data_IF_968012545253
#
_entry.id   IF_968012545253
#
_cell.length_a   1.000
_cell.length_b   1.000
_cell.length_c   1.000
_cell.angle_alpha   90.00
_cell.angle_beta   90.00
_cell.angle_gamma   90.00
#
_symmetry.space_group_name_H-M   'P 1'
#
loop_
_entity.id
_entity.type
_entity.pdbx_description
1 polymer ?
#
# COMPACT_ATOMS: atom_id res chain seq x y z
N UNK A 1 -35.91 -18.70 17.12
CA UNK A 1 -36.12 -17.61 16.86
C UNK A 1 -35.20 -17.13 18.10
N UNK A 2 -34.41 -16.04 18.52
CA UNK A 2 -33.73 -15.72 19.35
C UNK A 2 -33.21 -14.11 19.14
N UNK A 3 -33.98 -13.06 19.28
CA UNK A 3 -33.77 -11.86 19.71
C UNK A 3 -32.76 -11.51 20.03
N UNK A 4 -31.57 -10.71 19.74
CA UNK A 4 -30.44 -9.63 20.16
C UNK A 4 -31.13 -8.24 19.58
N UNK A 5 -31.81 -7.71 20.69
CA UNK A 5 -31.71 -6.05 20.77
C UNK A 5 -29.96 -5.54 20.56
N UNK A 6 -30.12 -5.12 19.57
CA UNK A 6 -30.16 -3.45 20.02
C UNK A 6 -28.76 -2.27 20.46
N UNK A 7 -28.24 -2.26 19.56
CA UNK A 7 -26.91 -1.04 19.89
C UNK A 7 -27.43 0.20 18.99
N UNK A 8 -28.00 0.89 19.50
CA UNK A 8 -28.31 2.31 18.79
C UNK A 8 -26.80 3.12 18.91
N UNK A 9 -26.21 3.00 18.07
CA UNK A 9 -24.85 3.95 18.39
C UNK A 9 -25.02 5.22 17.40
N UNK A 10 -25.95 6.03 18.46
CA UNK A 10 -25.92 7.67 18.36
C UNK A 10 -24.24 8.25 18.57
N UNK A 11 -24.13 8.59 17.05
CA UNK A 11 -23.24 9.06 16.75
C UNK A 11 -23.94 10.76 16.57
N UNK A 12 -23.60 11.29 17.92
CA UNK A 12 -24.50 12.60 17.60
C UNK A 12 -23.74 13.80 16.80
N UNK A 13 -23.78 14.64 15.94
CA UNK A 13 -23.40 15.42 15.07
C UNK A 13 -23.39 16.52 16.26
N UNK A 14 -22.62 17.20 16.56
CA UNK A 14 -22.58 18.45 17.48
C UNK A 14 -21.04 19.25 17.44
N UNK A 15 -20.60 20.21 17.00
CA UNK A 15 -19.68 20.81 16.66
C UNK A 15 -19.31 21.38 14.90
N UNK A 16 -20.38 22.36 15.47
CA UNK A 16 -20.31 23.74 14.97
C UNK A 16 -18.59 24.97 15.14
N UNK A 17 -18.17 25.47 14.40
CA UNK A 17 -17.77 26.84 14.32
C UNK A 17 -16.01 26.23 14.84
N UNK A 18 -15.15 26.49 14.42
CA UNK A 18 -14.04 27.06 14.10
C UNK A 18 -13.06 27.69 13.09
N UNK A 19 -13.56 28.31 12.58
CA UNK A 19 -12.41 29.21 11.43
C UNK A 19 -11.59 29.76 12.16
N UNK A 20 -10.18 29.61 12.60
CA UNK A 20 -9.04 30.43 12.24
C UNK A 20 -7.84 30.13 11.69
N UNK A 21 -7.96 31.40 10.68
CA UNK A 21 -6.74 30.82 9.83
C UNK A 21 -5.57 31.31 10.27
N UNK A 22 -4.60 30.06 10.30
CA UNK A 22 -3.18 30.66 9.94
C UNK A 22 -1.84 30.84 8.70
N UNK A 23 -1.78 31.50 8.37
CA UNK A 23 -1.36 32.52 7.12
C UNK A 23 0.47 31.67 7.61
N UNK A 24 0.33 30.23 7.11
CA UNK A 24 1.87 29.97 7.04
C UNK A 24 2.99 30.91 6.07
N UNK A 25 3.85 31.93 6.64
CA UNK A 25 4.84 32.39 5.68
C UNK A 25 5.31 31.54 5.09
N UNK A 26 5.39 31.69 3.69
CA UNK A 26 6.80 30.93 3.00
C UNK A 26 7.70 31.71 2.82
N UNK A 27 8.64 30.76 3.71
CA UNK A 27 10.51 31.10 3.84
C UNK A 27 10.76 30.47 3.05
N UNK A 28 11.49 31.28 2.64
CA UNK A 28 12.71 31.08 1.29
C UNK A 28 13.59 30.03 1.48
N UNK A 29 14.03 28.47 1.36
CA UNK A 29 15.46 27.63 1.51
C UNK A 29 16.56 28.75 1.54
N UNK A 30 16.96 28.46 2.23
CA UNK A 30 18.48 29.06 2.64
C UNK A 30 19.85 27.94 1.10
N UNK A 31 20.00 29.05 0.88
CA UNK A 31 21.46 28.89 -0.18
C UNK A 31 22.28 28.32 0.63
N UNK A 32 22.80 26.52 0.31
CA UNK A 32 23.47 25.90 0.87
C UNK A 32 24.74 26.36 -0.11
N UNK A 33 26.00 26.97 0.43
CA UNK A 33 27.05 27.21 -0.02
C UNK A 33 27.82 25.65 -0.96
N UNK A 34 28.58 26.32 -2.22
CA UNK A 34 28.94 25.28 -3.06
C UNK A 34 30.66 24.85 -2.11
N UNK A 35 30.81 23.90 -2.38
CA UNK A 35 32.39 23.52 -2.51
C UNK A 35 32.82 22.31 -1.07
N UNK A 36 32.35 21.06 -0.82
CA UNK A 36 33.40 20.38 -0.64
C UNK A 36 34.35 19.22 -1.85
N UNK A 37 35.42 19.08 -1.84
CA UNK A 37 36.42 18.42 -2.79
C UNK A 37 36.46 16.77 -2.47
N UNK A 38 36.56 16.19 -3.32
CA UNK A 38 36.65 14.70 -3.75
C UNK A 38 37.47 13.55 -2.64
N UNK A 39 36.84 13.49 -1.45
CA UNK A 39 37.42 12.34 -0.61
C UNK A 39 37.41 11.31 -1.49
N UNK A 40 38.55 10.96 -2.33
CA UNK A 40 39.05 9.51 -1.93
C UNK A 40 38.57 8.17 -1.35
N UNK A 41 37.55 7.64 -1.61
CA UNK A 41 36.67 6.41 -0.79
C UNK A 41 37.90 5.10 -1.15
N UNK A 42 38.50 4.64 0.17
CA UNK A 42 39.38 3.43 -0.02
C UNK A 42 38.55 2.31 -0.31
N UNK A 43 39.33 1.66 -1.17
CA UNK A 43 38.68 0.25 -0.91
C UNK A 43 38.96 -0.53 0.09
N UNK A 44 37.67 -0.44 0.90
CA UNK A 44 37.09 -1.09 2.22
C UNK A 44 37.13 -2.33 2.03
N UNK A 45 37.99 -3.50 2.22
CA UNK A 45 37.40 -4.74 1.90
C UNK A 45 35.96 -5.03 2.62
N UNK A 46 35.41 -5.75 1.54
CA UNK A 46 34.01 -6.12 1.93
C UNK A 46 33.58 -6.48 3.72
N UNK A 47 33.07 -6.28 4.60
CA UNK A 47 32.55 -6.21 5.56
C UNK A 47 31.65 -7.30 5.71
N UNK A 48 31.42 -8.21 6.03
CA UNK A 48 30.50 -10.03 5.86
C UNK A 48 29.28 -8.97 5.53
N UNK A 49 29.21 -9.41 3.85
CA UNK A 49 27.50 -8.83 3.32
C UNK A 49 26.62 -9.26 4.22
N UNK A 50 25.66 -8.24 3.75
CA UNK A 50 24.02 -8.67 4.00
C UNK A 50 23.73 -10.22 4.06
N UNK A 51 23.40 -10.69 5.13
CA UNK A 51 22.86 -11.95 5.16
C UNK A 51 21.80 -12.47 4.18
N UNK A 52 22.72 -13.22 3.14
CA UNK A 52 21.29 -13.59 2.00
C UNK A 52 20.67 -14.25 2.24
N UNK A 53 18.72 -13.78 2.49
CA UNK A 53 17.81 -14.01 2.92
C UNK A 53 17.68 -15.23 1.81
N UNK A 54 18.45 -16.60 2.28
CA UNK A 54 18.43 -18.01 1.37
C UNK A 54 16.89 -18.58 1.57
N UNK A 55 15.63 -17.52 1.74
CA UNK A 55 14.48 -18.39 1.81
C UNK A 55 13.60 -17.19 1.79
N UNK A 56 13.69 -15.78 1.01
CA UNK A 56 12.54 -15.08 1.18
C UNK A 56 11.60 -15.72 -0.28
N UNK A 57 10.64 -16.41 -0.14
CA UNK A 57 9.80 -16.81 -1.35
C UNK A 57 9.04 -15.84 -1.88
N UNK A 58 9.66 -15.49 -3.19
CA UNK A 58 9.03 -14.63 -4.00
C UNK A 58 8.19 -14.82 -4.73
N UNK A 59 6.41 -14.12 -4.15
CA UNK A 59 5.54 -14.60 -5.33
C UNK A 59 4.96 -13.63 -6.19
N UNK A 60 5.09 -13.91 -7.57
CA UNK A 60 4.67 -13.38 -8.49
C UNK A 60 3.09 -13.31 -8.97
N UNK A 61 2.04 -12.97 -8.79
CA UNK A 61 0.87 -13.13 -9.29
C UNK A 61 0.37 -11.79 -10.44
N UNK A 62 -0.39 -12.12 -11.48
CA UNK A 62 -0.61 -11.11 -12.52
C UNK A 62 -1.94 -10.75 -11.83
N UNK A 63 -2.71 -11.33 -11.09
CA UNK A 63 -4.24 -10.80 -10.98
C UNK A 63 -4.70 -12.06 -10.04
N UNK A 64 -5.35 -11.22 -8.93
CA UNK A 64 -6.11 -12.17 -7.89
C UNK A 64 -7.05 -11.16 -7.36
N UNK A 65 -8.30 -12.44 -7.26
CA UNK A 65 -9.68 -12.20 -7.11
C UNK A 65 -10.19 -13.43 -5.76
N UNK A 66 -10.68 -12.67 -4.72
CA UNK A 66 -11.66 -12.90 -3.52
C UNK A 66 -12.34 -12.26 -3.11
N UNK A 67 -13.68 -12.50 -3.13
CA UNK A 67 -14.99 -11.64 -2.76
C UNK A 67 -15.10 -10.55 -2.73
N UNK A 68 -15.16 -10.43 -4.32
CA UNK A 68 -15.19 -8.69 -5.01
C UNK A 68 -13.67 -8.01 -4.77
N UNK A 69 -12.87 -8.42 -4.20
CA UNK A 69 -11.09 -7.69 -4.10
C UNK A 69 -10.59 -8.23 -5.07
N UNK A 70 -10.09 -7.36 -6.32
CA UNK A 70 -9.51 -7.39 -7.25
C UNK A 70 -7.34 -6.98 -6.78
N UNK A 71 -6.85 -7.73 -6.90
CA UNK A 71 -4.87 -7.44 -6.77
C UNK A 71 -4.33 -7.80 -8.19
N UNK A 72 -4.09 -6.41 -8.32
CA UNK A 72 -3.03 -6.70 -9.96
C UNK A 72 -1.54 -6.72 -9.36
N UNK A 73 -0.81 -7.67 -9.85
CA UNK A 73 0.60 -7.14 -10.09
C UNK A 73 1.09 -7.49 -8.53
N UNK A 74 0.65 -8.38 -7.67
CA UNK A 74 1.05 -8.49 -6.23
C UNK A 74 2.34 -9.62 -6.29
N UNK A 75 3.33 -8.62 -5.82
CA UNK A 75 4.46 -9.22 -5.75
C UNK A 75 5.00 -9.13 -4.05
N UNK A 76 5.25 -10.10 -3.48
CA UNK A 76 5.50 -10.53 -1.74
C UNK A 76 7.11 -11.12 -2.03
N UNK A 77 7.52 -10.59 -0.67
CA UNK A 77 8.78 -10.98 -0.27
C UNK A 77 8.12 -11.82 1.34
N UNK A 78 7.96 -12.80 1.28
CA UNK A 78 7.37 -13.44 2.90
C UNK A 78 8.80 -14.23 3.43
N UNK A 79 9.17 -13.49 4.46
CA UNK A 79 9.82 -14.62 5.20
C UNK A 79 9.61 -15.88 5.81
N UNK A 80 8.41 -16.45 5.70
CA UNK A 80 7.90 -17.89 5.80
C UNK A 80 6.51 -18.64 5.34
N UNK A 81 6.37 -19.29 5.48
CA UNK A 81 4.99 -19.79 5.12
C UNK A 81 4.57 -20.12 3.34
N UNK A 82 5.47 -19.55 2.60
CA UNK A 82 5.36 -19.49 1.17
C UNK A 82 3.93 -19.22 0.55
N UNK A 83 3.30 -20.29 -0.55
CA UNK A 83 2.18 -19.80 -1.21
C UNK A 83 0.95 -19.76 -0.32
N UNK A 84 0.99 -20.53 0.95
CA UNK A 84 -0.15 -20.12 1.52
C UNK A 84 -0.21 -19.15 2.28
N UNK A 85 1.05 -18.39 3.07
CA UNK A 85 0.65 -17.14 3.35
C UNK A 85 0.57 -16.08 2.58
N UNK A 86 0.81 -16.09 1.34
CA UNK A 86 -0.12 -15.13 0.22
C UNK A 86 -1.33 -15.50 0.12
N UNK A 87 -2.30 -16.31 0.29
CA UNK A 87 -3.72 -16.52 0.42
C UNK A 87 -3.67 -16.18 1.26
N UNK A 88 -3.33 -15.91 2.71
CA UNK A 88 -3.44 -15.57 4.17
C UNK A 88 -3.31 -13.51 3.64
N UNK A 89 -2.20 -13.04 3.39
CA UNK A 89 -2.57 -11.84 3.08
C UNK A 89 -3.60 -11.37 1.86
N UNK A 90 -4.07 -12.10 1.36
CA UNK A 90 -5.02 -11.68 0.04
C UNK A 90 -6.54 -11.52 1.16
N UNK A 91 -7.09 -13.23 1.82
CA UNK A 91 -7.95 -12.90 2.56
C UNK A 91 -7.64 -11.83 3.44
N UNK A 92 -6.72 -11.36 4.24
CA UNK A 92 -6.85 -10.36 4.96
C UNK A 92 -6.96 -8.73 4.81
N UNK A 93 -6.90 -8.81 3.47
CA UNK A 93 -6.84 -7.47 2.68
C UNK A 93 -8.43 -7.49 2.22
N UNK A 94 -9.18 -8.70 1.81
CA UNK A 94 -10.20 -8.69 1.47
C UNK A 94 -11.43 -8.86 2.80
N UNK A 95 -10.92 -8.91 3.67
CA UNK A 95 -11.95 -8.48 4.91
C UNK A 95 -11.55 -7.19 5.21
N UNK A 96 -10.96 -6.19 5.10
CA UNK A 96 -10.49 -5.34 5.08
C UNK A 96 -11.42 -4.61 3.71
N UNK A 97 -12.06 -4.77 2.97
CA UNK A 97 -12.64 -4.51 2.02
C UNK A 97 -13.75 -3.57 1.73
N UNK A 98 -14.49 -3.54 2.51
CA UNK A 98 -15.46 -2.32 3.41
C UNK A 98 -14.89 -1.68 3.66
N UNK A 99 -13.73 -1.04 3.93
CA UNK A 99 -13.11 -0.19 5.08
C UNK A 99 -12.70 0.86 3.44
N UNK A 100 -11.71 0.27 2.94
CA UNK A 100 -10.97 0.33 1.59
C UNK A 100 -11.97 0.66 0.45
N UNK A 101 -12.86 0.68 0.07
CA UNK A 101 -14.19 0.84 -0.80
C UNK A 101 -14.77 1.81 -0.03
N UNK A 102 -15.11 2.30 1.21
CA UNK A 102 -15.13 3.49 1.72
C UNK A 102 -14.42 4.73 1.18
N UNK A 103 -13.46 4.58 1.07
CA UNK A 103 -12.37 5.60 0.66
C UNK A 103 -12.64 5.62 -0.99
N UNK A 104 -13.04 5.31 -1.82
CA UNK A 104 -13.44 5.90 -3.46
C UNK A 104 -14.31 4.84 -3.63
N UNK A 105 -15.72 5.38 -3.22
CA UNK A 105 -16.80 4.04 -3.56
C UNK A 105 -17.49 4.12 -4.91
N UNK A 106 -16.48 5.34 -5.88
CA UNK A 106 -17.02 5.24 -7.07
C UNK A 106 -15.99 4.12 -8.14
N UNK A 107 -15.08 3.77 -7.26
CA UNK A 107 -13.82 3.25 -8.27
C UNK A 107 -12.56 3.71 -8.22
N UNK A 108 -11.72 3.61 -8.10
CA UNK A 108 -10.21 3.88 -7.98
C UNK A 108 -8.73 2.95 -7.86
N UNK A 109 -8.00 2.95 -8.56
CA UNK A 109 -6.64 2.03 -8.12
C UNK A 109 -5.66 2.89 -7.58
N UNK A 110 -4.92 1.56 -6.93
CA UNK A 110 -3.74 2.37 -6.34
C UNK A 110 -2.77 1.75 -6.07
N UNK A 111 -1.37 2.06 -6.65
CA UNK A 111 -0.41 1.05 -6.04
C UNK A 111 0.22 1.52 -5.09
N UNK A 112 0.19 0.13 -4.25
CA UNK A 112 0.72 0.25 -2.69
C UNK A 112 1.99 -0.85 -2.56
N UNK A 113 2.61 0.00 -1.53
CA UNK A 113 3.75 -1.30 -0.50
C UNK A 113 3.10 -1.20 0.42
N UNK A 114 3.21 -2.62 0.92
CA UNK A 114 2.65 -2.79 2.42
C UNK A 114 3.80 -3.71 3.00
N UNK A 115 4.01 -3.59 4.16
CA UNK A 115 4.79 -4.55 5.32
C UNK A 115 3.94 -5.03 6.58
N UNK A 116 3.91 -6.16 6.89
CA UNK A 116 3.59 -6.88 7.68
C UNK A 116 4.48 -7.43 8.53
N UNK A 117 4.27 -7.13 9.83
CA UNK A 117 5.23 -7.67 11.23
C UNK A 117 4.08 -8.36 12.24
N UNK A 118 4.11 -9.53 12.84
CA UNK A 118 3.07 -10.38 13.93
C UNK A 118 2.62 -9.41 14.66
N UNK A 119 3.07 -7.72 15.07
CA UNK A 119 2.26 -6.57 16.02
C UNK A 119 1.94 -5.69 15.01
N UNK A 120 2.37 -5.33 14.02
CA UNK A 120 1.81 -4.28 12.73
C UNK A 120 2.02 -4.21 11.51
N UNK A 121 1.19 -3.69 10.98
CA UNK A 121 1.36 -3.19 9.69
C UNK A 121 1.54 -1.96 9.25
N UNK A 122 2.36 -1.62 8.09
CA UNK A 122 2.73 -0.34 7.33
C UNK A 122 2.69 -0.20 6.11
N UNK A 123 2.05 0.79 5.73
CA UNK A 123 1.83 0.87 4.10
C UNK A 123 2.02 2.37 3.25
N UNK A 124 2.24 2.04 2.55
CA UNK A 124 2.79 3.34 1.99
C UNK A 124 1.95 3.04 0.22
N UNK A 125 1.80 4.41 -0.43
CA UNK A 125 0.57 3.95 -1.92
C UNK A 125 2.13 5.05 -2.41
N UNK A 126 2.24 4.79 -3.66
CA UNK A 126 3.12 4.83 -4.59
C UNK A 126 2.68 5.81 -6.15
N UNK A 127 1.63 5.51 -5.87
CA UNK A 127 0.45 6.21 -7.45
C UNK A 127 -0.76 5.60 -7.03
N UNK A 128 -1.75 6.80 -7.43
CA UNK A 128 -3.21 6.29 -7.53
C UNK A 128 -4.01 7.41 -8.61
N UNK A 129 -4.95 6.98 -8.98
CA UNK A 129 -5.79 7.54 -9.88
C UNK A 129 -6.89 8.20 -8.93
N UNK A 130 -7.16 8.33 -7.57
CA UNK A 130 -7.46 9.19 -7.09
C UNK A 130 -6.76 9.72 -5.76
N UNK A 131 -6.03 10.68 -5.93
CA UNK A 131 -4.85 11.34 -4.84
C UNK A 131 -5.85 11.71 -3.53
N UNK A 132 -6.75 12.71 -3.77
CA UNK A 132 -7.56 12.38 -2.66
C UNK A 132 -8.00 11.54 -1.18
N UNK A 133 -8.22 10.38 -1.93
CA UNK A 133 -8.40 9.11 -1.00
C UNK A 133 -7.35 8.47 -0.36
N UNK A 134 -5.88 8.38 -0.62
CA UNK A 134 -4.39 7.70 -0.61
C UNK A 134 -4.42 7.64 0.82
N UNK A 135 -4.60 8.91 1.89
CA UNK A 135 -4.72 9.38 3.02
C UNK A 135 -5.26 8.17 3.69
N UNK A 136 -6.65 7.80 3.17
CA UNK A 136 -7.84 6.74 3.67
C UNK A 136 -7.33 5.73 3.51
N UNK A 137 -6.80 5.24 2.35
CA UNK A 137 -6.73 3.82 2.21
C UNK A 137 -5.36 3.29 2.69
N UNK A 138 -4.06 4.09 2.76
CA UNK A 138 -3.09 4.34 3.54
C UNK A 138 -3.71 3.79 5.11
N UNK A 139 -4.91 4.23 5.75
CA UNK A 139 -5.24 4.34 7.10
C UNK A 139 -5.88 2.97 7.23
N UNK A 140 -6.66 2.22 6.26
CA UNK A 140 -7.22 0.99 5.96
C UNK A 140 -6.54 -0.02 6.46
N UNK A 141 -5.36 0.33 5.44
CA UNK A 141 -4.47 -0.91 5.36
C UNK A 141 -3.27 -0.53 6.21
N UNK A 142 -2.66 0.38 7.14
CA UNK A 142 -2.37 0.41 8.31
C UNK A 142 -2.78 -0.40 9.32
N UNK A 143 -4.16 -0.36 9.37
CA UNK A 143 -4.97 -0.53 10.48
C UNK A 143 -5.08 -2.58 10.19
N UNK A 144 -4.73 -3.07 9.36
CA UNK A 144 -4.31 -4.54 9.17
C UNK A 144 -3.33 -4.82 10.02
N UNK A 145 -3.88 -5.81 10.87
CA UNK A 145 -2.94 -6.28 11.52
C UNK A 145 -3.16 -8.03 11.47
N UNK A 146 -2.15 -8.86 12.12
CA UNK A 146 -2.13 -10.24 11.55
C UNK A 146 -1.58 -10.71 10.20
N UNK A 147 -1.38 -11.67 10.08
CA UNK A 147 -0.60 -12.33 8.75
C UNK A 147 0.72 -12.54 8.56
N UNK A 148 1.28 -12.99 7.80
CA UNK A 148 2.37 -13.56 7.85
C UNK A 148 3.56 -12.53 7.66
N UNK A 149 4.67 -12.33 8.46
CA UNK A 149 6.22 -11.01 8.51
C UNK A 149 6.81 -11.02 6.61
N UNK A 150 6.44 -10.11 5.89
CA UNK A 150 6.83 -9.65 5.11
C UNK A 150 6.57 -8.59 4.16
N UNK A 151 6.80 -8.37 2.51
CA UNK A 151 6.64 -7.21 2.29
C UNK A 151 5.99 -7.27 0.74
N UNK A 152 4.60 -6.67 0.72
CA UNK A 152 4.17 -6.87 -0.96
C UNK A 152 4.01 -5.77 -1.42
N UNK A 153 3.89 -5.28 -2.97
CA UNK A 153 4.06 -4.81 -3.90
C UNK A 153 2.36 -5.04 -4.23
N UNK A 154 1.23 -3.74 -5.10
CA UNK A 154 0.19 -4.51 -5.57
C UNK A 154 -0.24 -3.00 -6.23
N UNK A 155 -0.86 -3.47 -7.33
CA UNK A 155 -2.39 -2.49 -7.27
C UNK A 155 -3.26 -3.17 -6.93
N UNK A 156 -3.62 -1.91 -5.79
CA UNK A 156 -5.30 -2.80 -5.72
C UNK A 156 -6.11 -1.67 -6.35
N UNK A 157 -7.49 -2.37 -6.14
CA UNK A 157 -8.35 -1.65 -6.72
C UNK A 157 -9.59 -1.61 -6.00
N UNK A 158 -10.52 -0.52 -5.44
CA UNK A 158 -11.18 -0.17 -4.80
C UNK A 158 -12.17 0.31 -5.07
N UNK A 159 -13.53 0.12 -4.73
CA UNK A 159 -14.68 0.73 -5.02
C UNK A 159 -15.90 -0.04 -5.85
N UNK A 160 -16.24 0.93 -6.75
CA UNK A 160 -16.57 0.20 -8.16
C UNK A 160 -15.80 -0.59 -9.08
N UNK A 161 -16.11 -1.86 -9.60
CA UNK A 161 -14.96 -3.07 -9.66
C UNK A 161 -14.21 -2.08 -11.02
N UNK A 162 -15.65 -2.19 -12.27
CA UNK A 162 -15.39 -1.88 -13.83
C UNK A 162 -14.67 -0.17 -13.58
N UNK A 163 -14.87 0.41 -12.81
CA UNK A 163 -14.54 1.94 -12.67
C UNK A 163 -12.98 1.54 -11.91
N UNK A 164 -12.77 0.50 -10.83
CA UNK A 164 -11.52 1.03 -10.56
C UNK A 164 -10.84 -0.13 -11.86
N UNK A 165 -11.54 -0.90 -12.41
CA UNK A 165 -10.32 -1.60 -13.38
C UNK A 165 -9.77 -0.85 -14.81
N UNK A 166 -10.93 -0.17 -15.00
CA UNK A 166 -9.73 1.19 -16.04
C UNK A 166 -9.19 2.06 -15.47
N UNK A 167 -9.24 2.25 -13.90
CA UNK A 167 -8.10 2.85 -13.11
C UNK A 167 -7.15 2.49 -13.49
N UNK A 168 -6.88 0.78 -12.89
CA UNK A 168 -5.63 0.08 -12.96
C UNK A 168 -4.84 -0.06 -13.74
N UNK A 169 -5.72 0.20 -15.45
CA UNK A 169 -4.67 0.33 -16.91
C UNK A 169 -4.07 1.60 -16.71
N UNK A 170 -4.74 2.91 -15.66
CA UNK A 170 -3.29 3.89 -16.09
C UNK A 170 -2.26 3.50 -14.75
N UNK A 171 -2.22 2.47 -14.06
CA UNK A 171 -1.14 2.51 -12.99
C UNK A 171 -0.47 1.53 -13.79
N UNK A 172 -1.04 0.69 -14.82
CA UNK A 172 0.12 -0.30 -15.23
C UNK A 172 1.71 0.13 -15.59
N UNK A 173 2.86 -0.11 -15.31
CA UNK A 173 4.17 0.36 -15.89
C UNK A 173 3.84 0.01 -17.37
N UNK A 174 4.36 0.87 -18.28
CA UNK A 174 4.63 0.34 -19.87
C UNK A 174 4.95 -0.82 -19.78
N UNK A 175 4.63 -2.01 -20.44
CA UNK A 175 5.47 -3.23 -20.53
C UNK A 175 6.49 -2.97 -21.29
N UNK A 176 7.51 -3.52 -20.31
CA UNK A 176 8.91 -3.13 -21.67
C UNK A 176 9.04 -3.98 -23.01
N UNK A 177 9.09 -2.97 -23.70
CA UNK A 177 9.04 -3.44 -25.17
C UNK A 177 9.81 -4.81 -25.40
N UNK A 178 8.96 -6.01 -25.65
CA UNK A 178 9.66 -7.14 -25.76
C UNK A 178 11.05 -7.06 -26.56
N UNK A 179 12.10 -6.94 -25.98
CA UNK A 179 13.16 -7.38 -27.08
C UNK A 179 13.10 -8.74 -27.20
N UNK A 180 12.54 -9.06 -28.08
CA UNK A 180 13.10 -9.62 -29.00
C UNK A 180 14.04 -9.83 -29.39
N UNK A 181 15.27 -10.26 -29.34
CA UNK A 181 16.48 -10.42 -29.89
C UNK A 181 16.38 -11.35 -30.44
N UNK A 182 16.03 -11.61 -31.79
CA UNK A 182 16.43 -12.76 -32.74
C UNK A 182 17.96 -13.30 -33.09
#
# INVERSE_FOLDING_TARGET
>A
MKERAGVLFVFLFVGLLGCSGSAVANDPPPLTPAGEEPVVAEEGEPADGPEDFDGALVLNGEFIAVEDLEVHDISCELKEGGAFAMLEVVATLANSKAKLDACAPAGAAFRIGFQWTAEAGSATVSGSTKPSAEACVKEALDAIQGGPEGRCTAILLVGEVEAARRAAEMLKPPSSPDTDTE
#
